data_IF_282873231647
#
_entry.id   IF_282873231647
#
_cell.length_a   1.000
_cell.length_b   1.000
_cell.length_c   1.000
_cell.angle_alpha   90.00
_cell.angle_beta   90.00
_cell.angle_gamma   90.00
#
_symmetry.space_group_name_H-M   'P 1'
#
loop_
_entity.id
_entity.type
_entity.pdbx_description
1 polymer ?
#
# COMPACT_ATOMS: atom_id res chain seq x y z
N UNK A 1 1.60 9.22 -17.45
CA UNK A 1 1.82 8.23 -17.90
C UNK A 1 2.68 7.49 -17.20
N UNK A 2 1.54 6.18 -16.85
CA UNK A 2 2.25 5.19 -15.46
C UNK A 2 3.43 4.28 -16.58
N UNK A 3 4.19 3.56 -16.54
CA UNK A 3 4.50 2.24 -16.93
C UNK A 3 4.68 1.41 -15.79
N UNK A 4 4.38 0.13 -15.88
CA UNK A 4 4.89 -0.73 -15.12
C UNK A 4 4.96 -2.44 -15.65
N UNK A 5 5.27 -3.61 -15.01
CA UNK A 5 5.18 -5.02 -15.68
C UNK A 5 4.00 -5.80 -15.90
N UNK A 6 3.16 -5.19 -15.15
CA UNK A 6 1.64 -5.58 -14.98
C UNK A 6 1.14 -5.01 -16.33
N UNK A 7 1.79 -3.97 -16.90
CA UNK A 7 1.22 -3.55 -18.39
C UNK A 7 1.67 -3.93 -19.65
N UNK A 8 2.63 -5.36 -19.08
CA UNK A 8 3.11 -5.78 -19.92
C UNK A 8 2.96 -5.78 -21.54
N UNK A 9 1.88 -6.58 -21.38
CA UNK A 9 0.87 -7.30 -22.71
C UNK A 9 0.05 -6.24 -23.54
N UNK A 10 -0.38 -5.27 -22.53
CA UNK A 10 -1.05 -4.15 -23.26
C UNK A 10 -0.26 -2.71 -24.05
N UNK A 11 0.77 -2.80 -23.26
CA UNK A 11 1.97 -2.15 -24.06
C UNK A 11 2.54 -2.20 -25.23
N UNK A 12 2.79 -3.92 -24.89
CA UNK A 12 3.55 -4.66 -26.32
C UNK A 12 2.30 -4.75 -27.25
N UNK A 13 1.30 -4.62 -26.88
CA UNK A 13 -0.13 -4.51 -28.40
C UNK A 13 -0.31 -3.28 -28.56
N UNK A 14 0.62 -2.15 -28.17
CA UNK A 14 0.52 -0.45 -28.20
C UNK A 14 -1.26 -0.04 -27.54
N UNK A 15 -1.66 -0.35 -26.73
CA UNK A 15 -2.39 -0.40 -25.76
C UNK A 15 -1.93 0.42 -24.65
N UNK A 16 -2.48 1.96 -24.43
CA UNK A 16 -1.47 2.64 -23.28
C UNK A 16 -2.91 3.20 -22.90
N UNK A 17 -2.87 3.39 -21.29
CA UNK A 17 -3.43 3.71 -20.36
C UNK A 17 -3.78 5.50 -21.00
N UNK A 18 -4.58 5.79 -20.48
CA UNK A 18 -4.62 7.22 -20.62
C UNK A 18 -4.48 8.13 -19.74
N UNK A 19 -4.38 9.72 -19.93
CA UNK A 19 -4.08 10.67 -18.52
C UNK A 19 -5.77 10.29 -17.64
N UNK A 20 -5.43 10.15 -16.31
CA UNK A 20 -6.42 9.69 -14.74
C UNK A 20 -5.94 10.21 -13.99
N UNK A 21 -6.85 10.80 -13.10
CA UNK A 21 -7.10 11.04 -12.03
C UNK A 21 -6.20 9.39 -10.71
N UNK A 22 -5.57 10.66 -10.22
CA UNK A 22 -4.29 8.86 -8.86
C UNK A 22 -4.79 9.32 -7.57
N UNK A 23 -5.21 8.88 -6.74
CA UNK A 23 -4.60 9.76 -5.19
C UNK A 23 -3.30 9.11 -4.78
N UNK A 24 -2.89 7.44 -5.21
CA UNK A 24 -1.15 7.23 -4.83
C UNK A 24 -0.42 8.64 -5.34
N UNK A 25 -0.50 9.49 -6.64
CA UNK A 25 0.29 10.77 -6.71
C UNK A 25 0.07 10.77 -5.35
N UNK A 26 -0.81 11.51 -4.36
CA UNK A 26 -0.24 12.13 -3.38
C UNK A 26 0.49 11.64 -2.40
N UNK A 27 0.29 10.27 -2.52
CA UNK A 27 1.52 9.72 -1.45
C UNK A 27 2.76 9.46 -1.99
N UNK A 28 3.01 9.61 -3.46
CA UNK A 28 4.22 9.14 -4.28
C UNK A 28 4.90 10.68 -4.18
N UNK A 29 4.30 11.70 -4.57
CA UNK A 29 4.64 13.58 -4.16
C UNK A 29 5.01 13.46 -2.40
N UNK A 30 4.26 12.95 -1.25
CA UNK A 30 4.85 13.52 -0.15
C UNK A 30 6.41 12.62 0.22
N UNK A 31 6.21 11.11 0.22
CA UNK A 31 7.39 10.42 -0.01
C UNK A 31 8.82 10.84 -0.62
N UNK A 32 8.34 11.41 -1.71
CA UNK A 32 9.47 11.94 -2.66
C UNK A 32 9.76 13.02 -2.30
N UNK A 33 9.30 14.26 -1.72
CA UNK A 33 9.83 15.28 -0.33
C UNK A 33 10.71 14.77 0.60
N UNK A 34 10.16 13.60 1.49
CA UNK A 34 10.82 13.61 2.35
C UNK A 34 12.39 12.54 1.91
N UNK A 35 12.06 11.93 0.71
CA UNK A 35 13.34 11.24 0.51
C UNK A 35 13.21 10.86 -1.13
N UNK A 36 14.66 11.71 -1.66
CA UNK A 36 14.32 11.50 -2.81
C UNK A 36 15.71 11.57 -3.48
N UNK A 37 16.24 11.46 -4.72
CA UNK A 37 17.49 11.97 -5.25
C UNK A 37 16.94 12.29 -6.89
N UNK A 38 17.76 13.54 -7.08
CA UNK A 38 17.25 13.90 -8.67
C UNK A 38 17.71 13.60 -9.57
N UNK A 39 17.45 12.64 -10.51
CA UNK A 39 18.95 12.30 -11.37
C UNK A 39 18.70 13.22 -12.67
N UNK A 40 17.55 14.39 -12.96
CA UNK A 40 17.73 15.44 -13.67
C UNK A 40 16.69 16.46 -13.15
N UNK A 41 17.15 17.80 -12.94
CA UNK A 41 16.62 18.93 -12.90
C UNK A 41 16.93 19.40 -11.25
N UNK A 42 16.04 19.86 -10.87
CA UNK A 42 15.89 20.59 -9.24
C UNK A 42 15.68 18.96 -8.26
N UNK A 43 16.22 19.44 -7.31
CA UNK A 43 15.81 18.86 -6.36
C UNK A 43 14.10 18.92 -5.47
N UNK A 44 13.41 17.84 -4.93
CA UNK A 44 11.62 18.13 -4.76
C UNK A 44 11.46 19.25 -4.11
N UNK A 45 11.82 19.44 -3.25
CA UNK A 45 12.10 20.46 -2.26
C UNK A 45 11.43 22.07 -2.92
N UNK A 46 12.05 22.14 -4.49
CA UNK A 46 12.26 23.43 -4.83
C UNK A 46 11.03 23.05 -5.99
N UNK A 47 10.52 22.00 -6.47
CA UNK A 47 9.46 21.90 -7.53
C UNK A 47 8.36 21.38 -6.83
N UNK A 48 8.03 20.75 -5.90
CA UNK A 48 6.58 20.45 -5.50
C UNK A 48 6.66 20.92 -3.62
N UNK A 49 5.16 21.55 -3.24
CA UNK A 49 4.51 21.98 -2.13
C UNK A 49 4.24 20.38 -1.20
N UNK A 50 4.18 20.13 -0.34
CA UNK A 50 3.46 19.65 1.00
C UNK A 50 2.56 19.61 0.59
N UNK A 51 1.60 18.33 0.48
CA UNK A 51 -0.35 18.56 -0.15
C UNK A 51 -0.82 18.56 1.30
N UNK A 52 -2.14 19.31 1.68
CA UNK A 52 -2.48 19.42 2.82
C UNK A 52 -2.93 18.36 3.63
N UNK A 53 -2.81 18.14 4.79
CA UNK A 53 -2.80 17.25 5.60
C UNK A 53 -4.37 16.19 5.36
N UNK A 54 -5.51 16.88 5.01
CA UNK A 54 -6.74 16.70 4.85
C UNK A 54 -6.93 15.62 3.30
N UNK A 55 -5.77 16.01 2.58
CA UNK A 55 -6.13 15.41 1.00
C UNK A 55 -4.90 13.93 1.56
N UNK A 56 -3.55 14.21 2.27
CA UNK A 56 -2.49 12.90 2.42
C UNK A 56 -3.69 11.92 3.19
N UNK A 57 -4.57 12.94 4.13
CA UNK A 57 -5.50 11.25 4.40
C UNK A 57 -6.57 10.92 4.18
N UNK A 58 -7.05 11.26 3.21
CA UNK A 58 -7.81 10.88 2.08
C UNK A 58 -7.03 9.95 1.34
N UNK A 59 -5.65 10.06 0.30
CA UNK A 59 -5.20 9.30 -0.13
C UNK A 59 -4.54 8.01 0.14
N UNK A 60 -4.35 7.90 1.88
CA UNK A 60 -4.17 6.94 2.40
C UNK A 60 -5.47 6.30 2.44
N UNK A 61 -6.52 6.57 2.70
CA UNK A 61 -7.84 6.22 3.19
C UNK A 61 -8.35 5.68 1.82
N UNK A 62 -8.01 6.15 0.49
CA UNK A 62 -8.46 5.61 -0.83
C UNK A 62 -8.82 4.54 -1.26
N UNK A 63 -7.62 3.79 -1.01
CA UNK A 63 -7.51 1.92 -1.20
C UNK A 63 -8.31 1.58 -0.79
N UNK A 64 -8.38 1.83 1.15
CA UNK A 64 -9.51 0.61 2.11
C UNK A 64 -10.92 0.96 1.39
N UNK A 65 -11.64 1.91 0.82
CA UNK A 65 -12.71 2.18 0.13
C UNK A 65 -12.75 1.18 -0.82
N UNK A 66 -11.62 1.06 -1.81
CA UNK A 66 -12.12 0.02 -2.62
C UNK A 66 -11.90 -1.58 -2.73
N UNK A 67 -11.21 -1.80 -1.54
CA UNK A 67 -10.76 -3.83 -1.21
C UNK A 67 -11.97 -3.78 -0.38
N UNK A 68 -13.39 -4.24 -1.00
CA UNK A 68 -14.56 -4.78 -0.60
C UNK A 68 -14.94 -6.09 -0.96
N UNK A 69 -14.51 -6.86 -1.86
CA UNK A 69 -14.75 -7.79 -1.94
C UNK A 69 -13.50 -9.22 -2.15
N UNK A 70 -13.36 -10.63 -2.69
CA UNK A 70 -12.35 -11.43 -2.53
C UNK A 70 -11.89 -11.20 -4.12
N UNK A 71 -12.90 -10.53 -5.25
CA UNK A 71 -12.24 -10.30 -6.31
C UNK A 71 -10.95 -9.30 -6.09
N UNK A 72 -11.48 -7.97 -5.17
CA UNK A 72 -10.63 -7.11 -5.35
C UNK A 72 -9.24 -7.22 -4.84
N UNK A 73 -9.06 -8.38 -4.07
CA UNK A 73 -7.93 -9.09 -3.38
C UNK A 73 -7.50 -10.06 -4.03
N UNK A 74 -8.15 -11.00 -4.65
CA UNK A 74 -7.53 -11.97 -5.53
C UNK A 74 -6.30 -11.53 -6.25
N UNK A 75 -5.04 -12.40 -6.50
CA UNK A 75 -3.87 -11.86 -7.15
C UNK A 75 -2.88 -11.01 -6.45
N UNK A 76 -3.42 -9.80 -5.68
CA UNK A 76 -2.39 -9.34 -5.27
C UNK A 76 -2.67 -9.37 -3.33
N UNK A 77 -3.01 -10.42 -2.80
CA UNK A 77 -2.85 -11.09 -1.65
C UNK A 77 -1.97 -10.25 -0.57
N UNK A 78 -0.98 -10.95 -0.76
CA UNK A 78 0.45 -10.37 0.44
C UNK A 78 0.80 -8.88 -0.34
N UNK A 79 0.52 -8.29 -1.38
CA UNK A 79 0.44 -7.01 -1.37
C UNK A 79 -0.25 -5.75 -0.55
N UNK A 80 -1.55 -5.98 -0.83
CA UNK A 80 -2.56 -5.33 0.24
C UNK A 80 -2.09 -5.10 1.64
N UNK A 81 -2.36 -6.96 2.36
CA UNK A 81 -2.06 -7.28 3.40
C UNK A 81 -1.01 -6.11 3.50
N UNK A 82 0.26 -6.19 3.07
CA UNK A 82 1.70 -5.61 3.53
C UNK A 82 1.26 -3.78 3.44
N UNK A 83 0.18 -3.60 2.02
CA UNK A 83 0.19 -1.93 1.98
C UNK A 83 -1.07 -1.86 2.96
N UNK A 84 -1.77 -2.14 3.42
CA UNK A 84 -2.92 -2.13 4.41
C UNK A 84 -1.92 -2.14 6.01
N UNK A 85 -0.85 -2.70 6.11
CA UNK A 85 0.36 -2.51 7.49
C UNK A 85 1.17 -0.93 7.23
N UNK A 86 1.39 -0.71 6.10
CA UNK A 86 1.76 0.36 5.68
C UNK A 86 0.86 1.55 5.96
N UNK A 87 -0.15 1.74 5.66
CA UNK A 87 -1.41 2.64 5.91
C UNK A 87 -1.31 2.91 7.17
N UNK A 88 -1.80 1.83 8.10
CA UNK A 88 -1.67 1.90 9.27
C UNK A 88 -0.99 2.40 10.06
N UNK A 89 0.70 2.07 9.86
CA UNK A 89 1.31 2.71 10.52
C UNK A 89 1.56 4.29 10.05
N UNK A 90 1.09 4.77 8.72
CA UNK A 90 1.46 5.99 8.02
C UNK A 90 0.24 6.98 9.23
N UNK A 91 -0.89 6.24 9.39
CA UNK A 91 -2.04 6.50 10.42
C UNK A 91 -1.98 7.26 11.51
N UNK A 92 -0.90 6.38 11.73
CA UNK A 92 -0.90 5.75 13.55
C UNK A 92 0.51 6.51 13.87
N UNK A 93 1.45 6.80 13.27
CA UNK A 93 2.81 7.79 13.31
C UNK A 93 2.62 9.12 12.16
N UNK A 94 2.56 9.16 11.06
CA UNK A 94 2.55 10.07 10.45
C UNK A 94 3.68 10.40 9.86
N UNK A 95 4.26 9.05 9.49
CA UNK A 95 6.09 8.63 8.93
C UNK A 95 5.63 7.53 8.11
N UNK A 96 6.30 7.35 6.87
CA UNK A 96 6.47 6.71 5.71
C UNK A 96 7.34 5.54 6.24
N UNK A 97 7.27 4.46 5.90
CA UNK A 97 8.03 3.24 6.12
C UNK A 97 8.20 2.05 5.12
N UNK A 98 8.99 0.95 4.98
CA UNK A 98 9.51 0.19 3.75
C UNK A 98 7.49 -1.03 4.13
N UNK A 99 7.64 -1.94 3.44
CA UNK A 99 6.16 -3.46 3.81
C UNK A 99 7.00 -3.74 5.18
N UNK A 100 8.36 -4.49 4.77
CA UNK A 100 8.84 -5.04 6.02
C UNK A 100 8.97 -4.98 7.35
N UNK A 101 8.88 -3.41 7.37
CA UNK A 101 8.98 -2.39 8.86
C UNK A 101 7.84 -2.46 8.82
N UNK A 102 6.63 -1.89 8.29
CA UNK A 102 5.51 -1.85 8.78
C UNK A 102 5.06 -3.17 9.45
N UNK A 103 5.10 -4.59 8.75
CA UNK A 103 4.72 -5.27 8.95
C UNK A 103 5.31 -5.48 10.67
N UNK A 104 6.35 -5.59 10.79
CA UNK A 104 7.19 -5.44 12.00
C UNK A 104 6.86 -4.84 12.83
N UNK A 105 6.43 -3.23 12.53
CA UNK A 105 5.60 -2.91 13.51
C UNK A 105 4.21 -2.99 14.17
N UNK A 106 2.89 -3.74 13.01
CA UNK A 106 2.13 -3.98 13.83
C UNK A 106 1.63 -5.50 13.80
N UNK A 107 2.89 -6.31 13.95
CA UNK A 107 2.50 -7.96 14.22
C UNK A 107 2.36 -7.87 15.99
N UNK A 108 2.90 -7.35 16.79
CA UNK A 108 2.78 -7.25 17.87
C UNK A 108 1.97 -6.65 18.60
N UNK A 109 0.87 -5.91 17.79
CA UNK A 109 -0.50 -5.37 18.08
C UNK A 109 -1.49 -6.19 17.88
N UNK A 110 -1.35 -6.80 17.05
CA UNK A 110 -2.77 -8.23 16.37
C UNK A 110 -2.69 -9.41 17.42
N UNK A 111 -4.26 -9.57 17.05
CA UNK A 111 -4.79 -10.74 17.25
C UNK A 111 -4.06 -11.99 16.44
N UNK A 112 -3.53 -12.89 17.30
CA UNK A 112 -2.61 -14.00 16.38
C UNK A 112 -3.28 -14.29 15.32
N UNK A 113 -4.74 -14.33 14.93
CA UNK A 113 -4.81 -15.11 13.69
C UNK A 113 -4.90 -13.96 12.62
N UNK A 114 -4.85 -13.04 13.02
CA UNK A 114 -4.39 -11.40 11.76
C UNK A 114 -2.97 -11.23 11.96
N UNK A 115 -2.10 -11.55 12.80
CA UNK A 115 -0.73 -11.79 12.75
C UNK A 115 -0.13 -12.87 11.91
N UNK A 116 -0.84 -14.18 11.83
CA UNK A 116 -0.44 -15.21 11.15
C UNK A 116 -0.43 -14.64 9.90
N UNK A 117 -1.40 -14.09 9.25
CA UNK A 117 -1.95 -13.52 7.59
C UNK A 117 -1.39 -12.40 7.45
N UNK A 118 -0.52 -11.96 8.65
CA UNK A 118 0.73 -10.91 8.07
C UNK A 118 1.82 -11.31 8.02
N UNK A 119 2.37 -12.13 8.91
CA UNK A 119 3.64 -12.89 8.69
C UNK A 119 3.65 -13.66 7.62
N UNK A 120 2.46 -14.31 7.00
CA UNK A 120 2.67 -15.14 5.89
C UNK A 120 2.82 -14.48 4.60
N UNK A 121 2.69 -13.17 4.40
CA UNK A 121 2.66 -12.03 3.89
C UNK A 121 3.56 -11.17 3.60
N UNK A 122 4.50 -11.19 4.51
CA UNK A 122 5.89 -10.70 4.86
C UNK A 122 6.78 -11.56 4.62
N UNK A 123 6.61 -12.86 4.84
CA UNK A 123 7.56 -13.95 4.49
C UNK A 123 7.59 -14.14 3.00
N UNK A 124 6.69 -14.40 2.06
CA UNK A 124 6.56 -14.15 1.24
C UNK A 124 7.34 -13.34 0.05
N UNK A 125 7.41 -11.79 0.79
CA UNK A 125 7.65 -10.53 0.19
C UNK A 125 9.23 -10.42 0.03
N UNK A 126 9.53 -11.08 1.11
CA UNK A 126 10.98 -11.26 1.31
C UNK A 126 11.69 -12.96 0.73
N UNK A 127 10.60 -13.01 -0.22
CA UNK A 127 11.00 -14.34 -0.43
C UNK A 127 11.66 -15.57 0.29
N UNK A 128 11.71 -15.92 1.11
CA UNK A 128 11.33 -16.43 2.42
C UNK A 128 10.71 -18.18 1.96
N UNK A 129 9.12 -17.86 1.73
CA UNK A 129 8.18 -18.77 1.60
C UNK A 129 7.04 -18.77 0.58
N UNK A 130 6.63 -19.32 -0.09
CA UNK A 130 5.78 -18.97 -1.29
C UNK A 130 4.55 -19.82 -0.59
N UNK A 131 3.14 -19.01 -0.13
CA UNK A 131 2.26 -19.72 -0.13
C UNK A 131 1.41 -20.03 -1.03
N UNK A 132 0.12 -21.04 -0.62
CA UNK A 132 -1.14 -21.23 -1.44
C UNK A 132 -1.53 -19.96 -0.87
N UNK A 133 -2.20 -18.89 -1.63
CA UNK A 133 -3.18 -17.83 -1.31
C UNK A 133 -4.35 -18.23 -1.83
N UNK A 134 -5.20 -19.19 -2.36
CA UNK A 134 -6.21 -19.71 -2.66
C UNK A 134 -6.59 -20.27 -1.32
N UNK A 135 -6.07 -21.33 -0.72
CA UNK A 135 -6.41 -21.18 0.63
C UNK A 135 -6.36 -19.95 1.82
N UNK A 136 -5.27 -19.45 1.55
CA UNK A 136 -5.28 -18.07 2.47
C UNK A 136 -6.04 -16.71 2.20
N UNK A 137 -7.19 -17.02 1.12
CA UNK A 137 -7.61 -16.48 0.57
C UNK A 137 -8.96 -15.75 1.95
N UNK A 138 -9.46 -16.41 2.15
CA UNK A 138 -10.31 -15.94 3.47
C UNK A 138 -10.09 -15.63 4.60
N UNK A 139 -8.37 -15.72 5.02
CA UNK A 139 -7.96 -15.02 5.96
C UNK A 139 -7.53 -13.30 5.56
N UNK A 140 -7.19 -13.28 4.34
CA UNK A 140 -6.80 -12.25 3.70
C UNK A 140 -8.13 -11.37 3.79
N UNK A 141 -9.67 -11.82 3.31
CA UNK A 141 -10.87 -11.19 3.49
C UNK A 141 -10.96 -10.55 5.29
N UNK A 142 -10.52 -11.25 5.92
CA UNK A 142 -10.80 -11.08 7.45
C UNK A 142 -9.55 -9.75 7.85
N UNK A 143 -8.50 -9.86 7.27
CA UNK A 143 -7.94 -9.13 7.71
C UNK A 143 -8.04 -7.74 7.64
N UNK A 144 -8.45 -7.68 5.66
CA UNK A 144 -8.79 -6.47 5.46
C UNK A 144 -10.11 -5.80 5.60
N UNK A 145 -11.12 -6.80 6.46
CA UNK A 145 -11.95 -6.50 7.24
C UNK A 145 -11.54 -5.63 8.79
N UNK A 146 -10.55 -6.64 9.13
CA UNK A 146 -10.21 -5.91 10.46
C UNK A 146 -9.53 -4.96 10.56
N UNK A 147 -8.56 -4.63 9.64
CA UNK A 147 -7.71 -3.33 9.15
C UNK A 147 -8.72 -2.34 8.82
N UNK A 148 -9.72 -2.30 8.19
CA UNK A 148 -10.59 -0.94 7.90
C UNK A 148 -11.62 -0.89 9.27
N UNK A 149 -11.77 -2.06 10.19
CA UNK A 149 -12.82 -1.63 11.27
C UNK A 149 -11.31 -0.97 12.40
N UNK A 150 -9.99 -1.20 12.29
CA UNK A 150 -9.27 -0.68 13.59
C UNK A 150 -8.33 0.54 12.82
N UNK A 151 -8.02 0.73 11.40
CA UNK A 151 -6.99 1.94 10.98
C UNK A 151 -7.89 3.21 11.66
N UNK A 152 -7.10 4.44 11.99
CA UNK A 152 -7.41 5.39 12.27
C UNK A 152 -8.02 6.06 11.02
N UNK A 153 -9.65 7.01 11.49
CA UNK A 153 -9.65 7.69 10.73
C UNK A 153 -9.08 9.07 10.41
N UNK A 154 -8.39 9.32 11.61
CA UNK A 154 -7.41 10.70 11.37
C UNK A 154 -6.18 10.43 11.52
N UNK A 155 -4.75 11.07 11.67
CA UNK A 155 -3.93 11.16 12.07
C UNK A 155 -3.54 11.37 13.52
N UNK A 156 -3.14 10.27 14.21
CA UNK A 156 -2.92 10.24 15.79
C UNK A 156 -1.75 10.90 15.87
#
# INVERSE_FOLDING_TARGET
>A
MQFGEWLREDICQGIYEPAQQDWDIVLLITQILETSIPLKGERAERLFTPAPVAQLLKALRYPLDLWQSTADVQGDEYHIVLTLARIWYTLSTGRFTSKDAAADWLLPQLPEDYAATLRAAQREYLGLEQQDWHILLPAVVRFVDFAKAHIPTQFT
#
